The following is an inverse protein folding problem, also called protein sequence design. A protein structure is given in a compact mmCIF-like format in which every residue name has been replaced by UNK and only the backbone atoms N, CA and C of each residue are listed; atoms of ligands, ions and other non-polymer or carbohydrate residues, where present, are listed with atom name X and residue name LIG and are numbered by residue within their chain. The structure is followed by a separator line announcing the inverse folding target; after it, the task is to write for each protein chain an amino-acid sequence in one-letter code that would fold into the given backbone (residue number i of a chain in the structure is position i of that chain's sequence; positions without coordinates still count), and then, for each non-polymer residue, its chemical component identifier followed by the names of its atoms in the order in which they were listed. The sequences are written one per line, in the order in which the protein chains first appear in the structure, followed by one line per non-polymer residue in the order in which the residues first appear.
data_IF_701310921035
#
_entry.id   IF_701310921035
#
_cell.length_a   1.000
_cell.length_b   1.000
_cell.length_c   1.000
_cell.angle_alpha   90.00
_cell.angle_beta   90.00
_cell.angle_gamma   90.00
#
_symmetry.space_group_name_H-M   'P 1'
#
loop_
_entity.id
_entity.type
_entity.pdbx_description
1 polymer ?
#
# COMPACT_ATOMS: atom_id res chain seq x y z
N UNK A 1 -14.95 -9.58 28.00
CA UNK A 1 -15.07 -9.31 27.07
C UNK A 1 -13.72 -8.35 26.57
N UNK A 2 -12.66 -9.21 26.10
CA UNK A 2 -11.16 -8.56 25.58
C UNK A 2 -11.17 -7.40 24.79
N UNK A 3 -10.86 -6.27 25.14
CA UNK A 3 -10.88 -5.06 24.07
C UNK A 3 -9.22 -5.31 23.53
N UNK A 4 -9.66 -5.28 22.04
CA UNK A 4 -8.19 -5.64 21.52
C UNK A 4 -6.98 -4.72 21.28
N UNK A 5 -6.11 -5.02 22.41
CA UNK A 5 -4.56 -4.46 22.72
C UNK A 5 -3.79 -4.19 21.33
N UNK A 6 -4.66 -3.27 20.37
CA UNK A 6 -3.68 -3.10 19.03
C UNK A 6 -2.03 -2.80 19.56
N UNK A 7 -1.32 -3.69 19.34
CA UNK A 7 0.25 -3.78 19.67
C UNK A 7 1.01 -2.69 18.99
N UNK A 8 1.02 -1.77 19.60
CA UNK A 8 2.22 -0.92 18.99
C UNK A 8 2.94 -0.37 20.81
N UNK A 9 3.92 -0.73 20.68
CA UNK A 9 5.07 -0.13 21.60
C UNK A 9 4.49 0.81 22.11
N UNK A 10 4.98 2.01 22.88
CA UNK A 10 4.49 3.45 23.37
C UNK A 10 5.64 4.14 22.79
N UNK A 11 6.47 3.53 21.53
CA UNK A 11 7.36 4.96 20.80
C UNK A 11 6.93 5.85 20.22
N UNK A 12 7.67 6.73 20.20
CA UNK A 12 7.26 7.88 18.93
C UNK A 12 6.74 7.07 17.65
N UNK A 13 5.65 7.25 17.27
CA UNK A 13 4.77 6.56 16.58
C UNK A 13 5.84 7.15 15.28
N UNK A 14 6.38 6.72 14.59
CA UNK A 14 7.06 6.79 12.97
C UNK A 14 6.30 6.64 12.04
N UNK A 15 6.55 7.78 11.32
CA UNK A 15 5.70 8.34 10.00
C UNK A 15 5.00 6.56 9.18
N UNK A 16 4.03 6.19 9.06
CA UNK A 16 3.44 5.09 8.41
C UNK A 16 3.96 5.65 6.79
N UNK A 17 4.83 4.56 6.11
CA UNK A 17 5.03 4.91 4.67
C UNK A 17 4.08 4.51 4.18
N UNK A 18 3.38 4.83 3.05
CA UNK A 18 2.64 3.86 2.30
C UNK A 18 3.04 4.22 0.61
N UNK A 19 3.25 2.87 0.23
CA UNK A 19 3.24 2.79 -1.28
C UNK A 19 1.33 2.89 -1.67
N UNK A 20 1.42 3.14 -2.95
CA UNK A 20 0.11 2.07 -3.75
C UNK A 20 -0.04 2.61 -5.07
N UNK A 21 -1.26 1.63 -6.01
CA UNK A 21 -0.89 1.35 -7.09
C UNK A 21 -2.39 1.39 -7.38
N UNK A 22 -2.47 2.43 -8.57
CA UNK A 22 -4.17 3.34 -9.13
C UNK A 22 -3.60 3.61 -10.83
N UNK A 23 -4.04 3.18 -11.13
CA UNK A 23 -4.34 3.41 -12.42
C UNK A 23 -5.05 4.76 -13.25
N UNK A 24 -5.51 4.85 -12.21
CA UNK A 24 -6.43 6.26 -12.71
C UNK A 24 -6.30 7.42 -12.27
N UNK A 25 -5.52 8.53 -12.85
CA UNK A 25 -5.11 9.88 -11.98
C UNK A 25 -5.94 10.90 -11.17
N UNK A 26 -7.19 10.24 -11.15
CA UNK A 26 -8.16 11.17 -10.39
C UNK A 26 -8.35 10.28 -9.40
N UNK A 27 -8.30 9.07 -9.43
CA UNK A 27 -8.43 8.20 -8.10
C UNK A 27 -6.92 8.58 -7.56
N UNK A 28 -5.63 8.34 -8.06
CA UNK A 28 -4.04 8.25 -7.27
C UNK A 28 -3.98 9.69 -6.70
N UNK A 29 -4.82 10.58 -7.36
CA UNK A 29 -4.37 11.83 -6.67
C UNK A 29 -5.29 11.90 -5.25
N UNK A 30 -6.49 11.69 -5.65
CA UNK A 30 -7.47 11.86 -4.17
C UNK A 30 -7.14 10.94 -2.83
N UNK A 31 -6.84 9.69 -2.99
CA UNK A 31 -5.95 9.34 -2.21
C UNK A 31 -4.82 9.45 -1.74
N UNK A 32 -3.97 10.06 -2.71
CA UNK A 32 -2.71 10.44 -1.87
C UNK A 32 -3.06 11.81 -1.62
N UNK A 33 -3.81 12.48 -1.62
CA UNK A 33 -4.27 13.38 -1.10
C UNK A 33 -4.90 13.47 0.59
N UNK A 34 -5.93 12.45 0.39
CA UNK A 34 -6.79 11.91 1.67
C UNK A 34 -5.10 11.40 2.70
N UNK A 35 -4.59 10.55 2.22
CA UNK A 35 -3.61 10.19 3.32
C UNK A 35 -2.91 11.23 3.57
N UNK A 36 -2.06 12.35 2.67
CA UNK A 36 -0.99 12.94 2.92
C UNK A 36 -1.54 13.58 4.10
N UNK A 37 -2.98 13.80 4.52
CA UNK A 37 -3.55 14.99 5.62
C UNK A 37 -3.80 14.02 6.84
N UNK A 38 -3.21 12.92 7.01
CA UNK A 38 -3.19 12.33 8.20
C UNK A 38 -1.68 12.66 9.03
N UNK A 39 -1.63 12.98 10.16
CA UNK A 39 -0.51 13.21 10.94
C UNK A 39 0.56 12.38 10.75
N UNK A 40 0.30 11.03 10.55
CA UNK A 40 0.90 9.77 11.03
C UNK A 40 1.06 9.19 9.84
N UNK A 41 0.80 9.21 8.85
CA UNK A 41 0.90 8.57 7.71
C UNK A 41 1.37 9.91 6.51
N UNK A 42 1.85 8.83 5.36
CA UNK A 42 2.55 9.49 4.16
C UNK A 42 2.52 8.60 3.36
N UNK A 43 1.82 8.64 1.62
CA UNK A 43 2.36 8.36 0.66
C UNK A 43 3.67 8.58 0.27
N UNK A 44 4.47 7.79 0.36
CA UNK A 44 6.12 7.94 -0.21
C UNK A 44 5.93 7.80 -1.96
N UNK A 45 5.18 7.37 -2.31
CA UNK A 45 5.47 6.45 -3.95
C UNK A 45 3.64 6.14 -4.23
N UNK A 46 3.70 6.73 -5.46
CA UNK A 46 2.35 6.42 -6.38
C UNK A 46 2.71 5.84 -7.58
N UNK A 47 1.96 4.75 -7.63
CA UNK A 47 2.10 4.07 -9.11
C UNK A 47 1.00 3.52 -10.01
N UNK A 48 1.48 3.31 -11.28
CA UNK A 48 -0.11 2.58 -12.12
C UNK A 48 -0.46 1.33 -12.27
N UNK A 49 0.89 0.77 -12.22
CA UNK A 49 0.82 -1.06 -12.09
C UNK A 49 1.06 -1.71 -10.94
N UNK A 50 0.79 -3.38 -10.96
CA UNK A 50 1.29 -4.01 -9.57
C UNK A 50 3.07 -4.39 -10.19
N UNK A 51 3.64 -4.31 -11.42
CA UNK A 51 4.58 -4.36 -11.57
C UNK A 51 5.40 -3.14 -11.20
N UNK A 52 4.93 -1.67 -11.21
CA UNK A 52 5.97 -0.89 -10.66
C UNK A 52 5.58 -0.70 -9.23
N UNK A 53 4.83 -1.11 -8.45
CA UNK A 53 4.94 -1.55 -7.14
C UNK A 53 5.68 -2.54 -6.34
N UNK A 54 5.74 -3.43 -7.23
CA UNK A 54 6.65 -4.55 -6.81
C UNK A 54 8.45 -4.20 -7.22
N UNK A 55 8.47 -3.04 -8.06
CA UNK A 55 9.53 -2.93 -8.35
C UNK A 55 10.09 -1.58 -7.45
N UNK A 56 9.26 -0.71 -6.99
CA UNK A 56 9.50 0.32 -5.73
C UNK A 56 9.50 -0.26 -4.33
N UNK A 57 8.89 -1.83 -4.43
CA UNK A 57 8.92 -2.50 -2.64
C UNK A 57 10.12 -3.32 -2.49
N UNK A 58 11.09 -3.19 -3.34
CA UNK A 58 12.34 -3.67 -3.91
C UNK A 58 13.48 -2.44 -3.65
N UNK A 59 13.00 -1.72 -3.55
CA UNK A 59 14.00 -0.16 -3.87
C UNK A 59 14.04 0.31 -2.66
N UNK A 60 12.71 0.55 -1.83
CA UNK A 60 12.46 1.33 -0.36
C UNK A 60 11.27 0.53 0.33
N UNK A 61 11.60 0.79 1.87
CA UNK A 61 10.68 0.38 2.85
C UNK A 61 9.90 0.71 3.15
N UNK A 62 8.45 0.38 2.50
CA UNK A 62 6.83 0.83 3.00
C UNK A 62 6.58 -0.19 3.93
N UNK A 63 5.76 0.57 4.88
CA UNK A 63 4.83 -0.56 6.01
C UNK A 63 3.70 -0.52 5.47
N UNK A 64 3.15 -0.19 4.58
CA UNK A 64 1.51 -0.50 3.95
C UNK A 64 1.73 -0.03 2.25
N UNK A 65 1.40 -1.35 1.64
CA UNK A 65 0.74 -0.97 0.35
C UNK A 65 -0.57 -0.79 0.37
N UNK A 66 -0.99 -0.22 -0.93
CA UNK A 66 -2.29 0.04 -1.25
C UNK A 66 -2.66 -0.34 -2.58
N UNK A 67 -2.92 -1.20 -3.08
CA UNK A 67 -3.39 -2.09 -4.39
C UNK A 67 -4.64 -2.02 -4.80
N UNK A 68 -5.30 -1.33 -5.96
CA UNK A 68 -6.38 -1.22 -6.63
C UNK A 68 -6.70 -2.98 -7.11
N UNK A 69 -7.29 -3.36 -6.84
CA UNK A 69 -7.70 -4.63 -7.47
C UNK A 69 -7.57 -4.73 -9.04
N UNK A 70 -8.67 -3.81 -9.42
CA UNK A 70 -8.71 -3.91 -11.11
C UNK A 70 -8.11 -2.81 -12.07
N UNK A 71 -6.37 -2.76 -11.74
CA UNK A 71 -5.54 -2.50 -12.67
C UNK A 71 -5.75 -2.86 -13.81
N UNK A 72 -5.93 -1.80 -14.48
CA UNK A 72 -6.28 -1.80 -16.40
C UNK A 72 -5.35 -2.75 -16.69
N UNK A 73 -3.76 -2.55 -16.64
CA UNK A 73 -2.76 -3.51 -17.40
C UNK A 73 -2.81 -4.75 -16.58
N UNK A 74 -3.54 -5.77 -16.11
CA UNK A 74 -3.36 -6.62 -15.16
C UNK A 74 -4.14 -8.17 -16.42
N UNK A 75 -4.35 -7.85 -17.65
CA UNK A 75 -5.18 -9.09 -18.33
C UNK A 75 -4.41 -10.65 -17.63
N UNK A 76 -3.74 -10.44 -17.08
CA UNK A 76 -3.13 -11.93 -16.94
C UNK A 76 -3.45 -11.81 -15.01
N UNK A 77 -4.44 -11.22 -14.73
CA UNK A 77 -4.47 -10.78 -13.40
C UNK A 77 -5.56 -10.20 -12.82
N UNK A 78 -6.49 -10.14 -13.28
CA UNK A 78 -8.01 -9.40 -13.60
C UNK A 78 -9.11 -11.10 -13.08
N UNK A 79 -8.36 -11.81 -12.72
CA UNK A 79 -9.01 -13.35 -11.82
C UNK A 79 -9.05 -13.38 -10.19
N UNK A 80 -8.54 -12.37 -9.65
CA UNK A 80 -9.15 -12.59 -8.14
C UNK A 80 -8.19 -13.34 -7.08
N UNK A 81 -7.29 -13.98 -7.74
CA UNK A 81 -6.51 -15.10 -7.10
C UNK A 81 -5.00 -15.39 -7.07
N UNK A 82 -4.52 -14.34 -7.95
CA UNK A 82 -3.11 -14.41 -7.87
C UNK A 82 -2.48 -13.34 -7.29
N UNK A 83 -2.64 -12.38 -6.58
CA UNK A 83 -1.58 -11.87 -5.66
C UNK A 83 -0.13 -12.14 -5.58
N UNK A 84 0.97 -11.71 -6.59
CA UNK A 84 2.13 -12.73 -6.74
C UNK A 84 2.76 -13.07 -5.33
N UNK A 85 3.08 -14.02 -5.12
CA UNK A 85 4.35 -14.80 -3.75
C UNK A 85 4.60 -13.56 -2.77
N UNK A 86 4.97 -12.68 -3.90
CA UNK A 86 5.29 -11.53 -2.95
C UNK A 86 4.56 -10.62 -2.32
N UNK A 87 3.69 -10.57 -2.55
CA UNK A 87 2.46 -9.68 -1.77
C UNK A 87 2.32 -10.77 -0.38
N UNK A 88 2.41 -11.74 -0.18
CA UNK A 88 2.38 -12.44 0.67
C UNK A 88 3.13 -12.56 1.71
N UNK A 89 4.47 -11.83 1.44
CA UNK A 89 5.48 -11.96 2.46
C UNK A 89 5.72 -10.54 2.66
N UNK A 90 4.60 -9.45 2.94
CA UNK A 90 4.63 -7.82 3.04
C UNK A 90 3.73 -7.43 4.24
N UNK A 91 2.92 -8.86 4.93
CA UNK A 91 2.43 -8.52 6.46
C UNK A 91 3.41 -9.01 7.68
N UNK A 92 4.56 -8.28 7.81
CA UNK A 92 5.34 -8.30 9.31
C UNK A 92 4.34 -7.84 10.41
N UNK A 93 3.61 -9.15 10.46
CA UNK A 93 3.25 -9.19 12.29
C UNK A 93 4.40 -8.93 13.82
#
# INVERSE_FOLDING_TARGET
MDEGKYLYPKGELSMIRIIHAEDEESWRYLIANKINRESDMQVISSVTSVNECLQELDRAPYDIALIDLNLSEDEDYAGGYGLPEKFNCYIRT
#
